data_IF_183220820072
#
_entry.id   IF_183220820072
#
_cell.length_a   1.000
_cell.length_b   1.000
_cell.length_c   1.000
_cell.angle_alpha   90.00
_cell.angle_beta   90.00
_cell.angle_gamma   90.00
#
_symmetry.space_group_name_H-M   'P 1'
#
loop_
_entity.id
_entity.type
_entity.pdbx_description
1 polymer ?
#
# COMPACT_ATOMS: atom_id res chain seq x y z
N UNK A 1 4.64 -7.27 2.21
CA UNK A 1 3.12 -7.56 2.89
C UNK A 1 2.11 -7.71 1.82
N UNK A 2 1.92 -8.62 1.13
CA UNK A 2 0.40 -8.90 0.57
C UNK A 2 -0.67 -9.35 1.31
N UNK A 3 -1.99 -8.85 1.36
CA UNK A 3 -2.67 -9.26 2.16
C UNK A 3 -3.68 -9.01 0.99
N UNK A 4 -4.73 -10.73 1.20
CA UNK A 4 -6.03 -10.62 0.30
C UNK A 4 -6.63 -12.16 1.01
N UNK A 5 -8.21 -11.82 0.65
CA UNK A 5 -8.50 -13.01 0.53
C UNK A 5 -9.47 -13.27 1.94
N UNK A 6 -9.01 -12.64 2.66
CA UNK A 6 -9.74 -12.84 4.64
C UNK A 6 -11.07 -11.86 4.48
N UNK A 7 -12.35 -12.26 4.74
CA UNK A 7 -13.55 -11.52 5.03
C UNK A 7 -13.13 -10.05 5.77
N UNK A 8 -11.97 -9.76 6.84
CA UNK A 8 -11.64 -9.15 7.68
C UNK A 8 -10.36 -9.35 7.73
N UNK A 9 -9.45 -8.80 7.06
CA UNK A 9 -7.70 -7.99 7.76
C UNK A 9 -7.52 -7.02 8.85
N UNK A 10 -7.07 -7.18 9.62
CA UNK A 10 -6.45 -6.40 10.57
C UNK A 10 -5.06 -6.66 11.12
N UNK A 11 -4.27 -5.94 10.46
CA UNK A 11 -2.69 -6.50 10.67
C UNK A 11 -1.87 -4.55 10.60
N UNK A 12 -0.88 -4.70 11.66
CA UNK A 12 -0.35 -3.77 11.79
C UNK A 12 0.79 -4.20 12.38
N UNK A 13 1.96 -4.76 11.62
CA UNK A 13 3.73 -4.49 11.67
C UNK A 13 4.03 -3.49 12.22
N UNK A 14 5.20 -3.82 13.34
CA UNK A 14 6.04 -2.64 13.76
C UNK A 14 7.93 -2.83 13.56
N UNK A 15 8.02 -1.75 13.06
CA UNK A 15 9.48 -1.73 13.07
C UNK A 15 9.76 -0.51 13.59
N UNK A 16 11.06 -0.58 14.70
CA UNK A 16 11.61 0.03 15.84
C UNK A 16 13.12 0.40 15.34
N UNK A 17 13.46 1.15 14.97
CA UNK A 17 14.66 1.30 14.50
C UNK A 17 15.58 2.54 15.85
N UNK A 18 16.27 1.02 16.88
CA UNK A 18 16.79 1.19 17.79
C UNK A 18 18.52 2.06 17.44
N UNK A 19 18.84 1.33 16.69
CA UNK A 19 20.52 1.67 16.11
C UNK A 19 20.77 2.85 15.88
N UNK A 20 21.48 3.59 15.90
CA UNK A 20 22.24 4.75 14.55
C UNK A 20 22.62 4.32 13.28
N UNK A 21 22.07 5.26 12.60
CA UNK A 21 22.13 4.96 11.51
C UNK A 21 20.94 3.56 10.81
N UNK A 22 20.23 3.21 11.40
CA UNK A 22 19.61 2.08 10.84
C UNK A 22 18.55 2.56 10.13
N UNK A 23 18.22 1.39 9.14
CA UNK A 23 17.61 1.43 8.17
C UNK A 23 16.22 0.57 7.77
N UNK A 24 14.74 1.10 7.95
CA UNK A 24 13.81 0.36 7.99
C UNK A 24 12.98 0.72 6.74
N UNK A 25 12.85 -0.67 6.06
CA UNK A 25 11.69 -0.23 4.56
C UNK A 25 10.37 -1.24 5.17
N UNK A 26 9.16 -0.72 4.28
CA UNK A 26 8.04 -1.22 4.63
C UNK A 26 7.35 -1.53 2.94
N UNK A 27 6.93 -2.62 2.73
CA UNK A 27 6.39 -2.37 1.60
C UNK A 27 4.52 -3.06 1.30
N UNK A 28 3.84 -2.56 1.42
CA UNK A 28 2.51 -3.56 1.26
C UNK A 28 1.62 -3.38 0.25
N UNK A 29 0.85 -4.64 0.12
CA UNK A 29 -0.12 -4.69 -0.99
C UNK A 29 -1.27 -5.19 -0.22
N UNK A 30 -2.67 -4.32 -0.25
CA UNK A 30 -3.57 -5.24 0.16
C UNK A 30 -5.14 -4.98 -0.47
N UNK A 31 -5.52 -6.45 -0.62
CA UNK A 31 -6.94 -6.29 -1.99
C UNK A 31 -7.89 -6.61 -1.12
N UNK A 32 -8.68 -6.14 -1.36
CA UNK A 32 -10.44 -6.17 -0.86
C UNK A 32 -11.32 -6.32 -2.30
N UNK A 33 -12.08 -7.05 -1.96
CA UNK A 33 -12.85 -7.37 -3.09
C UNK A 33 -14.53 -7.96 -2.35
N UNK A 34 -15.67 -7.84 -2.85
CA UNK A 34 -16.39 -8.19 -2.95
C UNK A 34 -17.30 -7.60 -1.42
N UNK A 35 -17.29 -7.74 -0.39
CA UNK A 35 -17.97 -7.04 0.89
C UNK A 35 -16.43 -7.24 1.93
N UNK A 36 -15.17 -7.96 1.67
CA UNK A 36 -14.01 -7.81 2.40
C UNK A 36 -13.53 -6.34 2.91
N UNK A 37 -13.50 -6.43 4.46
CA UNK A 37 -13.12 -5.46 5.03
C UNK A 37 -11.18 -5.46 5.45
N UNK A 38 -10.46 -4.32 4.71
CA UNK A 38 -9.31 -4.05 5.49
C UNK A 38 -8.78 -3.31 6.02
N UNK A 39 -8.34 -3.13 7.50
CA UNK A 39 -7.66 -2.31 7.95
C UNK A 39 -6.47 -2.77 8.58
N UNK A 40 -5.69 -2.28 7.12
CA UNK A 40 -4.24 -2.48 8.06
C UNK A 40 -3.10 -1.11 7.87
N UNK A 41 -1.58 -1.16 8.15
CA UNK A 41 -1.14 -0.62 8.24
C UNK A 41 -0.17 -0.52 9.02
N UNK A 42 1.45 0.12 8.84
CA UNK A 42 2.26 0.09 10.06
C UNK A 42 3.12 1.06 10.60
N UNK A 43 3.71 0.46 11.72
CA UNK A 43 4.55 1.63 12.78
C UNK A 43 5.57 1.36 12.81
N UNK A 44 5.98 2.68 12.24
CA UNK A 44 7.99 3.06 12.08
C UNK A 44 8.22 3.93 13.86
N UNK A 45 8.90 3.42 14.35
CA UNK A 45 9.19 4.14 15.70
C UNK A 45 11.09 4.30 15.55
N UNK A 46 11.72 5.90 15.52
CA UNK A 46 12.94 5.61 15.70
C UNK A 46 13.27 6.63 17.02
N UNK A 47 14.43 5.65 17.20
CA UNK A 47 14.72 5.70 18.70
C UNK A 47 16.34 6.50 18.75
N UNK A 48 17.12 5.38 17.25
CA UNK A 48 18.58 5.99 16.96
C UNK A 48 18.99 7.17 16.28
N UNK A 49 20.01 7.89 16.26
CA UNK A 49 20.64 8.82 15.32
C UNK A 49 20.46 8.20 13.96
N UNK A 50 19.90 9.83 12.94
CA UNK A 50 20.25 9.45 11.54
C UNK A 50 19.61 7.84 10.69
N UNK A 51 18.65 7.22 11.63
CA UNK A 51 17.59 6.69 11.40
C UNK A 51 17.03 7.28 9.93
N UNK A 52 16.96 5.91 9.29
CA UNK A 52 15.97 6.21 7.67
C UNK A 52 14.62 4.91 7.56
N UNK A 53 13.75 5.42 7.09
CA UNK A 53 12.56 4.94 7.23
C UNK A 53 11.68 5.04 5.38
N UNK A 54 11.24 3.98 5.16
CA UNK A 54 10.68 4.19 3.96
C UNK A 54 9.11 3.58 3.73
N UNK A 55 8.04 3.75 3.53
CA UNK A 55 6.81 3.22 3.48
C UNK A 55 5.83 3.14 2.10
N UNK A 56 5.93 2.19 1.28
CA UNK A 56 5.01 2.30 0.17
C UNK A 56 3.66 0.77 0.37
N UNK A 57 2.62 2.16 0.71
CA UNK A 57 1.40 1.16 0.95
C UNK A 57 0.46 0.93 -0.51
N UNK A 58 0.36 0.19 -1.07
CA UNK A 58 -0.57 -0.09 -2.33
C UNK A 58 -2.22 -0.66 -1.29
N UNK A 59 -3.09 0.24 -1.47
CA UNK A 59 -4.06 -0.64 -1.51
C UNK A 59 -5.89 -0.46 -2.80
N UNK A 60 -6.12 -1.82 -3.16
CA UNK A 60 -6.84 -1.79 -3.99
C UNK A 60 -8.13 -2.64 -3.25
N UNK A 61 -9.71 -1.71 -3.81
CA UNK A 61 -10.87 -1.96 -3.26
C UNK A 61 -11.57 -2.07 -4.62
N UNK A 62 -12.29 -3.38 -4.40
CA UNK A 62 -13.43 -3.89 -5.63
C UNK A 62 -14.79 -3.86 -4.96
N UNK A 63 -15.42 -3.94 -5.90
CA UNK A 63 -17.13 -4.18 -5.66
C UNK A 63 -17.61 -3.56 -4.31
N UNK A 64 -17.81 -3.30 -3.08
CA UNK A 64 -18.62 -3.43 -2.34
C UNK A 64 -17.51 -3.35 -0.86
N UNK A 65 -16.26 -3.87 -1.31
CA UNK A 65 -15.26 -3.39 -0.44
C UNK A 65 -14.50 -2.18 0.33
N UNK A 66 -14.31 -2.16 1.29
CA UNK A 66 -13.31 -1.20 1.94
C UNK A 66 -11.48 -1.40 2.41
N UNK A 67 -10.91 -0.55 1.59
CA UNK A 67 -9.78 -0.64 2.77
C UNK A 67 -8.98 0.56 3.57
N UNK A 68 -8.31 0.24 4.76
CA UNK A 68 -7.87 1.31 5.14
C UNK A 68 -6.49 1.23 5.53
N UNK A 69 -5.64 2.11 5.36
CA UNK A 69 -4.63 2.41 5.85
C UNK A 69 -4.42 3.55 6.89
N UNK A 70 -3.75 2.39 8.33
CA UNK A 70 -3.40 3.65 9.56
C UNK A 70 -1.73 3.35 9.55
N UNK A 71 -1.01 4.33 9.30
CA UNK A 71 0.14 4.11 9.70
C UNK A 71 0.97 5.43 10.46
N UNK A 72 1.70 4.51 11.50
CA UNK A 72 2.13 5.16 12.77
C UNK A 72 3.53 5.44 12.44
N UNK A 73 4.15 6.90 12.68
CA UNK A 73 5.36 6.90 12.86
C UNK A 73 5.60 7.87 13.58
N UNK A 74 6.82 7.63 14.24
CA UNK A 74 6.84 8.18 15.38
C UNK A 74 8.52 8.78 15.51
N UNK A 75 8.88 9.44 16.07
CA UNK A 75 10.68 9.92 16.36
C UNK A 75 10.54 10.46 17.58
N UNK A 76 11.74 9.90 17.81
CA UNK A 76 11.73 10.13 19.45
C UNK A 76 12.72 11.46 19.32
N UNK A 77 12.46 12.26 20.52
CA UNK A 77 13.52 13.61 20.82
C UNK A 77 14.71 13.29 20.63
N UNK A 78 15.30 12.03 20.88
CA UNK A 78 16.76 11.79 20.41
C UNK A 78 17.29 11.42 19.47
N UNK A 79 16.24 10.79 18.26
CA UNK A 79 15.99 10.57 17.15
C UNK A 79 16.82 11.42 15.90
N UNK A 80 17.93 12.30 16.34
CA UNK A 80 18.04 13.11 15.39
C UNK A 80 18.49 13.11 14.20
N UNK A 81 17.95 13.96 13.25
CA UNK A 81 18.29 13.92 11.56
C UNK A 81 18.05 12.75 10.70
N UNK A 82 16.91 12.27 11.73
CA UNK A 82 16.07 10.90 11.11
C UNK A 82 14.92 11.28 9.99
N UNK A 83 14.63 10.40 8.98
CA UNK A 83 13.57 11.03 8.10
C UNK A 83 12.66 9.48 7.64
N UNK A 84 11.68 9.83 7.60
CA UNK A 84 10.58 8.99 7.10
C UNK A 84 10.01 9.53 6.14
N UNK A 85 9.85 8.72 4.81
CA UNK A 85 9.32 8.53 3.92
C UNK A 85 7.90 7.85 3.89
N UNK A 86 6.47 8.32 3.34
CA UNK A 86 5.35 7.45 3.21
C UNK A 86 4.84 7.77 2.26
N UNK A 87 3.91 6.82 1.59
CA UNK A 87 3.31 7.08 0.43
C UNK A 87 2.50 5.98 0.22
N UNK A 88 1.08 6.37 0.37
CA UNK A 88 -0.20 5.73 0.14
C UNK A 88 -0.91 5.84 -1.06
N UNK A 89 -0.91 4.60 -1.66
CA UNK A 89 -2.18 4.74 -3.01
C UNK A 89 -2.74 3.63 -2.73
N UNK A 90 -3.81 4.63 -3.00
CA UNK A 90 -5.15 3.80 -2.99
C UNK A 90 -6.08 3.91 -4.65
N UNK A 91 -6.56 2.28 -5.24
CA UNK A 91 -7.18 2.38 -6.52
C UNK A 91 -8.62 1.61 -5.95
N UNK A 92 -9.87 2.52 -6.42
CA UNK A 92 -10.65 1.73 -6.49
C UNK A 92 -11.35 1.18 -7.92
N UNK A 93 -12.21 0.15 -7.71
CA UNK A 93 -12.66 -0.42 -8.80
C UNK A 93 -13.87 -0.90 -8.59
N UNK A 94 -14.93 0.52 -9.31
CA UNK A 94 -16.44 0.56 -8.97
C UNK A 94 -16.82 1.59 -8.41
N UNK A 95 -18.30 1.42 -8.06
CA UNK A 95 -19.00 2.47 -7.41
C UNK A 95 -18.83 2.74 -5.81
N UNK A 96 -19.10 1.33 -5.40
CA UNK A 96 -19.64 0.94 -3.85
C UNK A 96 -18.24 0.40 -3.05
N UNK A 97 -16.98 0.60 -3.11
CA UNK A 97 -16.06 0.52 -2.84
C UNK A 97 -15.06 2.08 -2.15
N UNK A 98 -14.65 1.56 -1.14
CA UNK A 98 -14.12 2.85 -0.50
C UNK A 98 -12.20 2.49 -0.14
N UNK A 99 -11.56 3.28 0.22
CA UNK A 99 -10.78 3.82 0.50
C UNK A 99 -10.31 4.71 1.88
N UNK A 100 -9.57 4.59 2.22
CA UNK A 100 -9.43 5.80 3.52
C UNK A 100 -7.74 5.55 3.98
N UNK A 101 -7.31 6.24 4.25
CA UNK A 101 -6.02 7.03 4.92
C UNK A 101 -6.35 7.36 6.08
N UNK A 102 -5.57 6.65 7.23
CA UNK A 102 -5.38 7.43 8.29
C UNK A 102 -3.78 7.35 9.33
N UNK A 103 -3.02 8.68 8.77
CA UNK A 103 -1.90 8.76 8.95
C UNK A 103 -2.42 9.34 10.60
N UNK A 104 -0.78 9.00 11.28
CA UNK A 104 -0.59 9.23 12.93
C UNK A 104 1.36 9.42 12.32
N UNK A 105 1.12 10.73 13.19
CA UNK A 105 2.71 11.65 12.99
C UNK A 105 2.79 11.96 14.14
N UNK A 106 3.63 11.29 14.55
CA UNK A 106 4.34 11.96 16.08
C UNK A 106 6.14 12.80 15.60
N UNK A 107 6.70 13.98 15.06
CA UNK A 107 7.62 14.37 15.09
C UNK A 107 8.30 15.31 16.38
N UNK A 108 8.50 15.03 17.51
CA UNK A 108 9.20 14.86 18.72
C UNK A 108 11.07 15.11 18.56
N UNK A 109 11.39 15.99 17.43
CA UNK A 109 12.95 16.48 16.98
C UNK A 109 12.82 17.05 16.11
N UNK A 110 13.51 18.84 16.45
CA UNK A 110 13.53 19.55 14.91
C UNK A 110 13.92 19.37 13.76
N UNK A 111 15.00 18.32 14.46
CA UNK A 111 16.25 17.81 13.15
C UNK A 111 15.83 16.86 11.90
N UNK A 112 14.65 16.79 11.81
CA UNK A 112 14.08 15.43 11.32
C UNK A 112 13.27 15.50 10.83
N UNK A 113 12.84 14.87 9.30
CA UNK A 113 11.93 15.11 8.80
C UNK A 113 10.65 13.39 8.67
N UNK A 114 9.68 14.27 8.08
CA UNK A 114 9.03 13.58 7.64
C UNK A 114 7.78 13.61 6.63
N UNK A 115 8.16 12.91 5.46
CA UNK A 115 6.78 13.40 4.26
C UNK A 115 6.66 12.08 4.19
N UNK A 116 4.62 12.46 4.18
CA UNK A 116 3.48 11.58 3.84
C UNK A 116 3.03 11.90 2.69
N UNK A 117 3.07 11.23 1.51
CA UNK A 117 1.85 11.58 0.39
C UNK A 117 0.82 10.92 0.57
N UNK A 118 -0.17 10.76 0.17
CA UNK A 118 -1.60 9.82 -0.38
C UNK A 118 -2.44 10.09 -1.27
N UNK A 119 -2.81 9.43 -2.52
CA UNK A 119 -3.45 9.35 -3.76
C UNK A 119 -4.40 8.41 -3.23
N UNK A 120 -5.89 8.89 -4.16
CA UNK A 120 -6.54 7.81 -4.21
C UNK A 120 -7.05 8.17 -5.69
N UNK A 121 -7.23 6.86 -6.23
CA UNK A 121 -7.28 6.82 -7.89
C UNK A 121 -8.60 5.88 -8.24
N UNK A 122 -9.43 6.25 -8.85
CA UNK A 122 -10.30 5.40 -9.62
C UNK A 122 -10.26 5.10 -11.02
N UNK A 123 -10.01 3.60 -11.52
CA UNK A 123 -10.27 3.23 -12.61
C UNK A 123 -11.26 3.81 -13.58
N UNK A 124 -10.95 4.37 -14.55
CA UNK A 124 -11.72 4.80 -15.86
C UNK A 124 -12.53 4.56 -16.77
N UNK A 125 -13.34 4.56 -17.09
CA UNK A 125 -13.77 4.01 -18.33
C UNK A 125 -12.87 4.58 -19.37
N UNK A 126 -12.23 5.62 -19.84
CA UNK A 126 -11.26 6.08 -20.79
C UNK A 126 -9.94 5.32 -20.90
N UNK A 127 -9.62 4.68 -19.93
CA UNK A 127 -8.24 4.44 -20.12
C UNK A 127 -8.73 2.48 -20.35
N UNK A 128 -10.04 2.16 -19.94
CA UNK A 128 -10.53 0.52 -20.05
C UNK A 128 -10.80 1.33 -21.76
N UNK A 129 -10.98 1.97 -22.35
CA UNK A 129 -11.94 1.70 -23.41
C UNK A 129 -10.51 2.26 -24.57
N UNK A 130 -9.29 3.06 -23.85
CA UNK A 130 -8.16 2.88 -24.85
C UNK A 130 -7.59 1.14 -24.78
N UNK A 131 -7.78 0.91 -23.73
CA UNK A 131 -6.96 -0.73 -23.47
C UNK A 131 -8.09 -1.62 -24.96
N UNK A 132 -9.42 -1.50 -24.41
CA UNK A 132 -10.37 -1.96 -25.43
C UNK A 132 -9.81 -1.90 -27.08
N UNK A 133 -9.51 -0.79 -27.41
CA UNK A 133 -9.25 -0.24 -28.65
C UNK A 133 -8.03 -1.01 -29.55
N UNK A 134 -6.86 -1.44 -28.44
CA UNK A 134 -5.63 -2.33 -28.76
C UNK A 134 -6.02 -3.86 -28.35
N UNK A 135 -7.44 -4.02 -28.50
CA UNK A 135 -7.81 -5.77 -28.63
C UNK A 135 -7.81 -6.54 -27.29
N UNK A 136 -6.84 -5.45 -26.29
CA UNK A 136 -7.64 -6.22 -24.82
C UNK A 136 -9.18 -6.49 -24.40
N UNK A 137 -9.68 -7.36 -23.69
CA UNK A 137 -10.75 -7.52 -22.91
C UNK A 137 -10.73 -6.76 -21.74
N UNK A 138 -11.99 -6.52 -21.32
CA UNK A 138 -12.10 -5.78 -20.04
C UNK A 138 -11.46 -6.28 -18.78
N UNK A 139 -11.20 -7.64 -18.69
CA UNK A 139 -10.19 -8.91 -17.36
C UNK A 139 -9.02 -8.36 -17.47
N UNK A 140 -8.58 -8.37 -18.94
CA UNK A 140 -7.21 -7.96 -19.47
C UNK A 140 -6.51 -6.66 -18.93
N UNK A 141 -7.53 -5.49 -19.69
CA UNK A 141 -7.64 -4.41 -19.04
C UNK A 141 -7.07 -4.41 -17.58
N UNK A 142 -8.00 -4.51 -16.78
CA UNK A 142 -8.06 -4.62 -15.44
C UNK A 142 -6.81 -4.99 -14.92
N UNK A 143 -6.37 -6.20 -15.26
CA UNK A 143 -5.22 -6.68 -14.81
C UNK A 143 -4.20 -5.97 -14.92
N UNK A 144 -3.69 -5.58 -16.28
CA UNK A 144 -2.63 -4.72 -16.78
C UNK A 144 -2.59 -3.62 -16.06
N UNK A 145 -3.47 -2.80 -15.34
CA UNK A 145 -4.24 -1.51 -14.50
C UNK A 145 -3.07 -2.07 -13.58
N UNK A 146 -3.90 -3.07 -12.75
CA UNK A 146 -3.26 -3.49 -11.58
C UNK A 146 -1.85 -3.89 -11.34
N UNK A 147 -2.10 -4.55 -11.88
CA UNK A 147 -0.24 -5.47 -12.06
C UNK A 147 0.98 -4.57 -11.96
N UNK A 148 0.31 -3.28 -13.05
CA UNK A 148 1.62 -1.70 -12.83
C UNK A 148 1.31 -1.19 -12.09
N UNK A 149 0.32 -0.69 -11.00
CA UNK A 149 -0.03 0.02 -10.09
C UNK A 149 0.80 -1.41 -9.07
N UNK A 150 0.48 -2.12 -8.83
CA UNK A 150 1.61 -2.89 -7.77
C UNK A 150 2.83 -3.17 -8.12
N UNK A 151 3.29 -2.79 -9.28
CA UNK A 151 4.57 -3.29 -9.48
C UNK A 151 5.36 -2.98 -8.81
N UNK A 152 5.64 -1.93 -8.45
CA UNK A 152 6.44 -1.30 -7.48
C UNK A 152 7.21 -1.87 -6.19
N UNK A 153 6.01 -2.28 -5.59
CA UNK A 153 5.91 -3.14 -4.05
C UNK A 153 6.68 -4.62 -4.68
N UNK A 154 5.97 -5.35 -5.92
CA UNK A 154 6.16 -6.57 -6.04
C UNK A 154 7.63 -6.86 -6.82
N UNK A 155 8.26 -5.66 -6.93
CA UNK A 155 9.56 -5.74 -7.28
C UNK A 155 10.86 -6.00 -6.58
N UNK A 156 10.18 -5.53 -5.45
CA UNK A 156 10.54 -6.12 -4.06
C UNK A 156 10.93 -7.38 -3.34
N UNK A 157 10.22 -8.46 -4.04
CA UNK A 157 10.27 -9.71 -3.63
C UNK A 157 11.34 -10.35 -4.28
N UNK A 158 11.84 -11.78 -3.92
CA UNK A 158 12.44 -12.65 -4.97
C UNK A 158 11.78 -13.66 -5.74
N UNK A 159 11.78 -13.63 -6.86
CA UNK A 159 11.31 -13.75 -8.67
C UNK A 159 9.85 -14.75 -8.11
N UNK A 160 10.55 -15.52 -7.50
CA UNK A 160 9.85 -16.91 -7.14
C UNK A 160 8.39 -16.54 -6.45
N UNK A 161 8.66 -15.74 -5.35
CA UNK A 161 7.18 -14.55 -4.53
C UNK A 161 6.82 -13.73 -5.40
N UNK A 162 7.28 -12.77 -6.32
CA UNK A 162 6.95 -12.24 -6.70
C UNK A 162 5.63 -12.74 -7.76
N UNK A 163 6.41 -13.75 -8.71
CA UNK A 163 4.98 -14.44 -9.52
C UNK A 163 3.89 -15.18 -8.96
N UNK A 164 4.36 -15.87 -7.44
CA UNK A 164 3.19 -16.09 -6.87
C UNK A 164 2.03 -15.18 -6.10
N UNK A 165 2.72 -13.44 -5.94
CA UNK A 165 2.01 -12.48 -5.52
C UNK A 165 1.15 -12.16 -6.73
N UNK A 166 1.17 -12.11 -7.87
CA UNK A 166 0.71 -11.78 -8.74
C UNK A 166 -0.43 -12.80 -9.04
N UNK A 167 -0.05 -13.91 -9.26
CA UNK A 167 -1.09 -14.47 -9.55
C UNK A 167 -1.74 -14.64 -8.24
N UNK A 168 -2.20 -14.24 -7.38
CA UNK A 168 -2.94 -13.96 -6.40
C UNK A 168 -3.81 -12.98 -6.38
N UNK A 169 -2.66 -11.67 -6.70
CA UNK A 169 -3.57 -10.51 -6.86
C UNK A 169 -4.45 -10.79 -8.32
N UNK A 170 -4.35 -11.67 -9.17
CA UNK A 170 -5.00 -11.67 -10.37
C UNK A 170 -6.36 -12.68 -9.91
N UNK A 171 -6.38 -13.78 -9.11
CA UNK A 171 -7.48 -14.30 -8.52
C UNK A 171 -8.28 -13.69 -7.89
N UNK A 172 -7.39 -12.82 -7.01
CA UNK A 172 -8.40 -11.86 -5.92
C UNK A 172 -9.36 -10.90 -6.23
N UNK A 173 -9.17 -10.64 -7.74
CA UNK A 173 -10.13 -9.63 -8.38
C UNK A 173 -10.69 -10.28 -10.02
N UNK A 174 -10.62 -11.37 -9.67
CA UNK A 174 -11.72 -11.95 -10.53
C UNK A 174 -13.04 -11.84 -10.44
N UNK A 175 -14.01 -11.44 -11.52
CA UNK A 175 -15.37 -11.36 -11.31
C UNK A 175 -15.50 -9.57 -10.52
N UNK A 176 -14.66 -8.96 -10.10
CA UNK A 176 -15.03 -7.75 -9.84
C UNK A 176 -15.34 -6.97 -10.72
N UNK A 177 -15.38 -7.16 -12.16
CA UNK A 177 -15.51 -5.96 -12.85
C UNK A 177 -16.90 -6.26 -13.47
#
# INVERSE_FOLDING_TARGET
QVETGSAITWKYPSCILKGDNSVGEFYSIAITNNYQKADTGTKMIHLGKNTKSKIISKGISAGNADNTYRGLVEINKKATNSRNYTQCDSLLMGNKCGAHTVPYIKNKNSTSTIEHEATTTKINEEQLYYCNQRGLDQEEAVSLIVNGFCKEVLQQLPMEFAVEAQKLVAISLEGSV
#
